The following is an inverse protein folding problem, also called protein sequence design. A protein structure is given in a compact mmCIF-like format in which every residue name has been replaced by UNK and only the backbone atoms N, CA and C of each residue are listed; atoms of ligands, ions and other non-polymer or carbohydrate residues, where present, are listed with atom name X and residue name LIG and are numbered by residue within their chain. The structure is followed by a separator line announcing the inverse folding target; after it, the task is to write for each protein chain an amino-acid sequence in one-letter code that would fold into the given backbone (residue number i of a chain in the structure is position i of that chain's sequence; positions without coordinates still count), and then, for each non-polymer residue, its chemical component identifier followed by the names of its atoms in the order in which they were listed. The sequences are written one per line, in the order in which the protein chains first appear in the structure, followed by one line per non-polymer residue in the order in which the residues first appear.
data_IF_820959623810
#
_entry.id   IF_820959623810
#
_cell.length_a   1.000
_cell.length_b   1.000
_cell.length_c   1.000
_cell.angle_alpha   90.00
_cell.angle_beta   90.00
_cell.angle_gamma   90.00
#
_symmetry.space_group_name_H-M   'P 1'
#
loop_
_entity.id
_entity.type
_entity.pdbx_description
1 polymer ?
#
# COMPACT_ATOMS: atom_id res chain seq x y z
N UNK A 1 32.35 -19.87 3.03
CA UNK A 1 31.19 -19.39 3.32
C UNK A 1 31.43 -17.66 2.51
N UNK A 2 30.44 -17.46 1.31
CA UNK A 2 30.14 -16.11 0.88
C UNK A 2 29.20 -15.34 1.96
N UNK A 3 30.10 -13.95 2.71
CA UNK A 3 29.28 -13.49 3.29
C UNK A 3 27.73 -12.80 3.22
N UNK A 4 26.68 -13.07 3.74
CA UNK A 4 25.56 -12.96 3.69
C UNK A 4 25.52 -11.18 2.93
N UNK A 5 24.81 -11.12 2.25
CA UNK A 5 24.53 -9.47 1.36
C UNK A 5 23.01 -9.14 1.41
N UNK A 6 22.60 -8.21 2.20
CA UNK A 6 21.68 -7.54 1.89
C UNK A 6 20.94 -6.56 1.08
N UNK A 7 20.53 -6.80 0.40
CA UNK A 7 20.39 -5.66 -0.80
C UNK A 7 18.40 -5.02 -0.48
N UNK A 8 18.86 -3.57 -1.13
CA UNK A 8 17.24 -3.03 -0.94
C UNK A 8 16.91 -3.33 -2.47
N UNK A 9 15.56 -4.31 -2.10
CA UNK A 9 15.18 -3.84 -3.74
C UNK A 9 14.34 -3.05 -4.02
N UNK A 10 13.34 -1.96 -2.81
CA UNK A 10 12.83 -0.96 -3.54
C UNK A 10 12.92 -0.11 -2.13
N UNK A 11 12.80 1.60 -2.65
CA UNK A 11 12.01 2.05 -0.68
C UNK A 11 11.04 2.99 -1.26
N UNK A 12 10.34 3.28 -0.15
CA UNK A 12 9.23 4.65 -0.49
C UNK A 12 8.85 5.96 0.45
N UNK A 13 9.28 6.73 0.04
CA UNK A 13 8.52 8.07 0.86
C UNK A 13 8.36 8.89 0.26
N UNK A 14 6.33 8.57 1.27
CA UNK A 14 5.59 9.14 0.25
C UNK A 14 4.55 9.52 1.63
N UNK A 15 3.46 10.54 1.26
CA UNK A 15 2.13 11.44 1.91
C UNK A 15 1.27 9.61 2.04
N UNK A 16 0.26 10.17 3.11
CA UNK A 16 -0.77 9.18 3.30
C UNK A 16 -2.19 10.15 3.72
N UNK A 17 -2.86 10.07 2.66
CA UNK A 17 -4.03 10.53 3.36
C UNK A 17 -4.80 9.15 3.94
N UNK A 18 -5.20 9.42 4.70
CA UNK A 18 -6.41 8.21 5.49
C UNK A 18 -7.87 8.81 5.68
N UNK A 19 -8.60 8.56 4.60
CA UNK A 19 -9.93 8.27 4.41
C UNK A 19 -10.89 6.95 5.63
N UNK A 20 -10.52 6.31 6.02
CA UNK A 20 -10.90 5.37 7.26
C UNK A 20 -11.75 6.35 7.57
N UNK A 21 -13.30 5.80 8.32
CA UNK A 21 -14.45 5.85 8.93
C UNK A 21 -13.82 5.90 10.47
N UNK A 22 -12.71 4.95 11.01
CA UNK A 22 -12.09 5.01 12.23
C UNK A 22 -10.50 4.54 11.78
N UNK A 23 -9.77 5.76 11.56
CA UNK A 23 -8.42 5.68 11.16
C UNK A 23 -8.14 5.82 13.07
N UNK A 24 -7.47 5.38 13.46
CA UNK A 24 -6.25 5.76 14.44
C UNK A 24 -5.23 6.46 14.24
N UNK A 25 -5.29 6.42 12.89
CA UNK A 25 -4.17 7.80 12.40
C UNK A 25 -4.90 8.77 11.65
N UNK A 26 -3.93 10.34 12.05
CA UNK A 26 -4.56 11.52 11.43
C UNK A 26 -5.08 11.74 9.77
N UNK A 27 -5.71 12.19 9.22
CA UNK A 27 -5.87 12.20 7.80
C UNK A 27 -4.96 12.36 7.40
N UNK A 28 -3.85 13.40 7.71
CA UNK A 28 -2.88 13.13 6.78
C UNK A 28 -1.59 13.29 7.65
N UNK A 29 -0.80 12.15 6.82
CA UNK A 29 0.64 11.37 7.53
C UNK A 29 1.41 10.70 6.37
N UNK A 30 2.50 10.37 6.75
CA UNK A 30 3.04 10.04 5.96
C UNK A 30 3.91 8.91 6.37
N UNK A 31 5.02 8.24 5.10
CA UNK A 31 5.25 6.84 5.44
C UNK A 31 6.48 6.55 4.97
N UNK A 32 7.57 5.95 5.35
CA UNK A 32 9.05 5.62 4.82
C UNK A 32 8.90 3.81 4.95
N UNK A 33 9.32 3.45 3.84
CA UNK A 33 9.33 1.76 3.08
C UNK A 33 10.52 1.83 2.81
N UNK A 34 10.65 0.35 2.80
CA UNK A 34 11.78 0.14 2.47
C UNK A 34 11.50 -1.86 1.99
N UNK A 35 11.88 -2.36 1.04
CA UNK A 35 11.83 -3.79 0.21
C UNK A 35 12.88 -4.40 0.46
N UNK A 36 13.47 -5.34 1.02
CA UNK A 36 14.65 -5.75 1.11
C UNK A 36 14.64 -7.46 0.41
N UNK A 37 15.44 -7.88 -0.54
CA UNK A 37 15.78 -8.86 -1.37
C UNK A 37 15.83 -9.96 0.16
N UNK A 38 15.03 -11.19 -0.68
CA UNK A 38 16.06 -12.51 1.04
C UNK A 38 17.15 -12.66 0.62
N UNK A 39 18.12 -12.97 1.41
CA UNK A 39 19.20 -12.76 1.65
C UNK A 39 19.60 -14.83 1.59
N UNK A 40 20.05 -15.42 0.39
CA UNK A 40 20.12 -16.85 0.34
C UNK A 40 20.99 -17.58 1.79
N UNK A 41 20.01 -18.80 1.82
CA UNK A 41 20.38 -19.06 3.00
C UNK A 41 20.29 -18.21 4.60
N UNK A 42 19.63 -17.28 4.57
CA UNK A 42 18.86 -16.15 5.94
C UNK A 42 18.22 -16.13 5.91
N UNK A 43 17.44 -15.62 7.32
CA UNK A 43 16.16 -14.98 7.53
C UNK A 43 16.72 -13.40 7.70
N UNK A 44 16.85 -12.56 6.77
CA UNK A 44 16.97 -11.35 6.32
C UNK A 44 16.81 -10.28 7.19
N UNK A 45 16.19 -10.28 8.65
CA UNK A 45 15.89 -9.63 9.24
C UNK A 45 16.61 -9.89 10.56
N UNK A 46 17.21 -10.96 10.52
CA UNK A 46 17.79 -11.71 11.80
C UNK A 46 19.70 -10.31 11.32
N UNK A 47 19.48 -10.56 9.80
CA UNK A 47 21.30 -9.99 9.61
C UNK A 47 20.96 -7.91 9.52
N UNK A 48 19.69 -7.72 10.33
CA UNK A 48 19.65 -6.21 10.02
C UNK A 48 20.23 -5.32 11.72
N UNK A 49 20.77 -4.35 11.68
CA UNK A 49 21.43 -3.79 12.78
C UNK A 49 20.23 -2.84 12.82
N UNK A 50 20.04 -1.94 11.88
CA UNK A 50 19.04 -0.62 12.23
C UNK A 50 19.24 -0.44 10.21
N UNK A 51 17.59 0.48 10.71
CA UNK A 51 17.42 0.93 9.39
C UNK A 51 16.71 2.29 9.47
N UNK A 52 16.88 3.00 8.85
CA UNK A 52 16.73 5.03 9.29
C UNK A 52 16.71 5.43 7.84
N UNK A 53 15.47 6.20 7.87
CA UNK A 53 15.18 7.09 6.95
C UNK A 53 15.40 8.59 7.35
N UNK A 54 16.48 9.63 6.35
CA UNK A 54 16.58 10.52 6.28
C UNK A 54 15.82 11.65 5.18
N UNK A 55 15.94 12.76 5.66
CA UNK A 55 15.28 13.96 4.40
C UNK A 55 15.57 15.09 5.17
N UNK A 56 14.96 15.74 4.12
CA UNK A 56 14.99 17.40 4.39
C UNK A 56 14.66 17.98 5.99
N UNK A 57 15.49 19.04 5.79
CA UNK A 57 15.57 19.86 7.49
C UNK A 57 15.90 18.85 8.63
N UNK A 58 16.75 17.81 8.71
CA UNK A 58 17.07 16.73 9.70
C UNK A 58 15.94 16.03 9.91
N UNK A 59 14.97 15.68 8.93
CA UNK A 59 13.95 14.25 9.22
C UNK A 59 14.95 13.52 9.28
N UNK A 60 14.71 12.24 10.17
CA UNK A 60 15.46 11.39 10.78
C UNK A 60 13.66 10.36 11.01
N UNK A 61 13.83 8.89 10.63
CA UNK A 61 13.13 7.96 11.07
C UNK A 61 13.16 6.80 11.14
N UNK A 62 13.24 5.66 12.48
CA UNK A 62 14.22 4.83 12.39
C UNK A 62 13.12 3.77 12.09
N UNK A 63 13.14 3.09 11.30
CA UNK A 63 11.87 1.59 10.91
C UNK A 63 12.40 0.76 11.86
N UNK A 64 11.56 0.03 12.83
CA UNK A 64 12.17 -0.73 13.93
C UNK A 64 11.94 -2.14 12.99
N UNK A 65 12.83 -2.85 13.68
CA UNK A 65 13.60 -4.35 12.82
C UNK A 65 12.68 -5.39 14.23
N UNK A 66 11.40 -5.17 13.81
CA UNK A 66 10.50 -6.27 15.12
C UNK A 66 9.20 -6.69 13.63
N UNK A 67 8.55 -7.69 13.67
CA UNK A 67 6.93 -7.77 12.72
C UNK A 67 6.35 -6.62 13.02
N UNK A 68 5.79 -6.25 12.07
CA UNK A 68 4.81 -4.84 11.56
C UNK A 68 3.77 -4.97 13.48
N UNK A 69 4.29 -3.95 13.61
CA UNK A 69 3.28 -3.83 15.34
C UNK A 69 1.72 -2.95 14.63
N UNK A 70 1.05 -3.48 14.64
CA UNK A 70 -0.27 -2.50 14.37
C UNK A 70 -0.73 -1.35 15.07
N UNK A 71 -0.17 -1.43 16.39
CA UNK A 71 -0.51 0.29 17.35
C UNK A 71 0.81 0.98 17.26
N UNK A 72 1.70 0.53 16.84
CA UNK A 72 3.20 1.64 16.08
C UNK A 72 3.39 1.76 15.30
N UNK A 73 2.56 1.19 14.25
CA UNK A 73 2.67 1.03 12.73
C UNK A 73 3.80 1.55 12.03
N UNK A 74 4.70 -0.04 12.80
CA UNK A 74 6.26 -0.25 12.89
C UNK A 74 6.94 -1.58 12.77
N UNK A 75 7.48 -1.98 11.46
CA UNK A 75 8.48 -3.39 11.85
C UNK A 75 8.09 -3.73 10.18
N UNK A 76 8.02 -4.98 10.22
CA UNK A 76 8.12 -5.82 8.84
C UNK A 76 7.38 -6.64 8.23
N UNK A 77 7.11 -7.29 7.33
CA UNK A 77 6.17 -8.13 6.86
C UNK A 77 6.67 -8.79 5.65
N UNK A 78 6.61 -9.90 5.92
CA UNK A 78 7.40 -10.72 4.48
C UNK A 78 6.09 -10.84 3.15
N UNK A 79 6.18 -10.90 2.33
CA UNK A 79 5.45 -10.96 1.18
C UNK A 79 6.18 -12.15 0.39
N UNK A 80 4.78 -13.51 0.03
CA UNK A 80 5.51 -14.52 -0.24
C UNK A 80 5.30 -14.89 -1.73
N UNK A 81 4.52 -13.20 -2.45
CA UNK A 81 4.50 -13.57 -3.71
C UNK A 81 5.23 -12.77 -4.30
N UNK A 82 6.45 -12.12 -3.81
CA UNK A 82 7.38 -10.98 -4.12
C UNK A 82 8.52 -11.45 -3.44
N UNK A 83 8.43 -12.57 -2.48
CA UNK A 83 9.79 -13.28 -1.96
C UNK A 83 9.98 -12.15 -0.95
N UNK A 84 10.17 -10.73 -0.86
CA UNK A 84 10.64 -9.75 -0.07
C UNK A 84 9.96 -9.11 1.23
N UNK A 85 11.38 -8.81 1.68
CA UNK A 85 11.12 -8.21 3.59
C UNK A 85 10.80 -7.07 3.18
N UNK A 86 9.49 -6.43 3.60
CA UNK A 86 9.06 -4.76 3.66
C UNK A 86 8.97 -4.71 5.25
N UNK A 87 9.90 -4.07 5.37
CA UNK A 87 9.89 -2.78 6.56
C UNK A 87 9.02 -1.41 5.97
N UNK A 88 7.85 -1.08 7.09
CA UNK A 88 7.72 0.56 6.95
C UNK A 88 7.26 1.12 8.41
N UNK A 89 7.15 2.37 8.47
CA UNK A 89 6.68 2.98 9.31
C UNK A 89 5.97 4.04 9.14
N UNK A 90 4.72 4.09 9.26
CA UNK A 90 3.78 5.26 9.81
C UNK A 90 3.83 6.25 10.29
N UNK A 91 3.95 7.12 9.82
CA UNK A 91 4.29 8.51 11.11
C UNK A 91 2.80 9.15 11.49
N UNK A 92 2.55 10.30 12.20
CA UNK A 92 1.11 10.34 12.55
C UNK A 92 1.60 12.17 12.16
N UNK A 93 2.96 12.36 12.24
CA UNK A 93 3.03 14.10 11.91
C UNK A 93 3.10 14.72 10.45
N UNK A 94 1.73 14.32 9.82
CA UNK A 94 1.21 15.37 8.69
C UNK A 94 2.11 14.63 7.48
N UNK A 95 1.76 15.50 6.23
CA UNK A 95 2.75 15.18 4.91
C UNK A 95 3.92 15.70 5.11
N UNK A 96 5.22 15.04 4.11
CA UNK A 96 6.80 14.91 4.18
C UNK A 96 6.44 16.47 3.48
N UNK A 97 7.62 16.94 3.82
CA UNK A 97 8.33 18.17 2.89
C UNK A 97 8.84 17.75 1.79
N UNK A 98 9.16 18.26 1.10
CA UNK A 98 9.72 18.46 -0.82
C UNK A 98 10.91 18.08 -0.07
N UNK A 99 11.34 16.94 -1.47
CA UNK A 99 13.03 16.85 -1.24
C UNK A 99 13.61 15.60 -1.24
N UNK A 100 14.92 15.29 -1.48
CA UNK A 100 15.41 14.74 -0.99
C UNK A 100 15.03 13.47 -0.15
N UNK A 101 14.90 12.04 0.19
CA UNK A 101 14.75 11.04 1.11
C UNK A 101 15.77 9.90 0.84
N UNK A 102 16.50 9.65 1.77
CA UNK A 102 17.60 8.26 1.40
C UNK A 102 16.95 7.33 3.04
N UNK A 103 16.69 6.22 2.50
CA UNK A 103 16.60 5.00 3.46
C UNK A 103 18.21 4.00 3.10
N UNK A 104 18.32 4.05 4.41
CA UNK A 104 20.00 3.22 4.93
C UNK A 104 19.61 2.13 5.81
N UNK A 105 19.95 0.71 5.16
CA UNK A 105 19.89 -0.31 5.90
C UNK A 105 21.47 -0.60 6.22
N UNK A 106 21.61 -0.82 7.57
CA UNK A 106 22.98 -1.24 8.24
C UNK A 106 23.03 -2.82 8.66
N UNK A 107 24.14 -3.85 8.75
CA UNK A 107 23.79 -4.50 9.28
C UNK A 107 24.89 -5.29 10.18
N UNK A 108 24.59 -6.13 10.68
CA UNK A 108 24.72 -6.37 12.02
C UNK A 108 26.70 -6.98 11.61
N UNK A 109 27.13 -6.96 10.81
CA UNK A 109 28.26 -7.25 9.97
C UNK A 109 29.19 -5.81 9.78
N UNK A 110 27.65 -4.95 9.88
CA UNK A 110 28.47 -3.35 9.72
C UNK A 110 28.52 -3.06 7.82
N UNK A 111 28.12 -3.57 6.78
CA UNK A 111 27.81 -3.21 6.01
C UNK A 111 26.57 -2.56 5.60
N UNK A 112 26.38 -1.19 4.76
CA UNK A 112 25.43 -0.36 4.47
C UNK A 112 25.18 -0.62 3.32
N UNK A 113 23.75 -1.01 2.44
CA UNK A 113 22.61 -0.55 1.28
C UNK A 113 22.07 1.35 1.70
N UNK A 114 21.89 1.74 0.70
CA UNK A 114 21.10 2.96 0.68
C UNK A 114 20.38 2.60 -1.02
N UNK A 115 19.53 3.73 -0.79
CA UNK A 115 18.43 3.97 -1.74
C UNK A 115 17.88 5.76 -1.39
N UNK A 116 17.71 6.68 -2.20
CA UNK A 116 17.26 7.50 -2.26
C UNK A 116 15.77 7.75 -3.21
N UNK A 117 14.90 8.74 -2.95
CA UNK A 117 13.67 8.79 -3.93
C UNK A 117 13.43 10.61 -3.38
N UNK A 118 12.98 10.98 -4.65
CA UNK A 118 12.29 12.52 -4.70
C UNK A 118 11.19 12.69 -3.93
N UNK A 119 10.79 13.31 -3.12
CA UNK A 119 8.85 13.58 -2.47
C UNK A 119 8.81 14.62 -3.09
N UNK A 120 7.36 14.72 -3.89
CA UNK A 120 7.11 15.72 -4.10
C UNK A 120 5.58 16.13 -4.08
N UNK A 121 5.47 17.67 -3.39
CA UNK A 121 3.71 17.87 -2.79
C UNK A 121 2.65 18.54 -4.01
N UNK A 122 3.29 18.51 -4.80
CA UNK A 122 2.37 19.24 -5.90
C UNK A 122 1.49 17.66 -6.67
N UNK A 123 2.36 16.14 -7.24
CA UNK A 123 1.17 15.24 -7.10
C UNK A 123 0.43 14.64 -6.15
N UNK A 124 0.79 15.13 -4.45
CA UNK A 124 0.02 14.62 -3.45
C UNK A 124 -1.45 15.84 -3.29
N UNK A 125 -0.92 16.89 -3.50
CA UNK A 125 -2.10 18.12 -3.32
C UNK A 125 -3.26 17.56 -4.79
N UNK A 126 -2.56 17.41 -6.12
CA UNK A 126 -3.22 17.34 -6.74
C UNK A 126 -4.35 16.12 -6.72
N UNK A 127 -3.48 15.02 -6.39
CA UNK A 127 -4.41 13.64 -6.18
C UNK A 127 -5.59 14.05 -5.36
N UNK A 128 -4.99 14.36 -3.95
CA UNK A 128 -5.55 14.52 -2.92
C UNK A 128 -7.00 15.14 -3.18
N UNK A 129 -7.22 16.74 -3.64
CA UNK A 129 -8.07 17.35 -4.11
C UNK A 129 -8.90 17.08 -4.97
N UNK A 130 -7.85 15.97 -6.28
CA UNK A 130 -9.28 15.59 -7.10
C UNK A 130 -10.04 14.61 -6.49
N UNK A 131 -9.35 13.64 -5.38
CA UNK A 131 -10.27 12.97 -4.59
C UNK A 131 -11.48 12.96 -3.81
N UNK A 132 -11.44 13.96 -2.80
CA UNK A 132 -12.18 14.71 -2.13
C UNK A 132 -13.40 15.50 -3.11
N UNK A 133 -12.45 16.14 -4.23
CA UNK A 133 -13.99 16.93 -4.88
C UNK A 133 -14.93 15.69 -5.81
N UNK A 134 -14.29 14.37 -5.79
CA UNK A 134 -15.34 14.01 -6.57
C UNK A 134 -15.46 12.56 -5.44
N UNK A 135 -15.57 12.64 -4.44
CA UNK A 135 -15.41 11.44 -3.62
C UNK A 135 -17.22 10.57 -3.85
N UNK A 136 -17.67 11.46 -3.68
CA UNK A 136 -19.29 10.70 -4.13
C UNK A 136 -19.92 9.46 -5.38
N UNK A 137 -18.89 10.13 -6.36
CA UNK A 137 -18.38 9.83 -7.57
C UNK A 137 -18.00 8.26 -7.09
N UNK A 138 -16.56 8.20 -7.14
CA UNK A 138 -16.06 7.40 -6.40
C UNK A 138 -16.47 5.98 -5.79
N UNK A 139 -17.06 7.18 -4.10
CA UNK A 139 -17.36 5.73 -3.43
C UNK A 139 -18.67 4.96 -3.72
N UNK A 140 -20.07 5.78 -4.54
CA UNK A 140 -21.10 5.29 -5.05
C UNK A 140 -20.52 4.53 -6.43
N UNK A 141 -19.71 4.65 -6.97
CA UNK A 141 -19.11 3.37 -8.38
C UNK A 141 -18.71 2.16 -7.68
N UNK A 142 -18.19 1.59 -6.32
CA UNK A 142 -17.99 0.53 -6.26
C UNK A 142 -18.83 -0.51 -6.32
N UNK A 143 -18.53 -1.69 -6.96
CA UNK A 143 -19.24 -3.09 -7.41
C UNK A 143 -18.09 -4.04 -6.71
N UNK A 144 -18.43 -5.29 -5.63
CA UNK A 144 -19.85 -5.37 -5.35
C UNK A 144 -19.58 -4.32 -4.03
N UNK A 145 -21.10 -3.75 -3.81
CA UNK A 145 -21.11 -2.83 -2.33
C UNK A 145 -22.71 -3.43 -1.47
N UNK A 146 -22.56 -2.85 -0.29
CA UNK A 146 -24.08 -2.58 -0.03
C UNK A 146 -25.38 -2.13 -0.60
N UNK A 147 -24.91 -1.03 -1.72
CA UNK A 147 -25.49 -0.15 -2.89
C UNK A 147 -25.49 -1.44 -3.98
N UNK A 148 -24.77 -2.03 -4.44
CA UNK A 148 -24.82 -2.89 -5.22
C UNK A 148 -24.24 -4.06 -4.72
N UNK A 149 -25.01 -5.02 -4.59
CA UNK A 149 -24.83 -6.70 -3.96
C UNK A 149 -24.76 -7.44 -5.34
N UNK A 150 -24.00 -8.37 -4.63
CA UNK A 150 -23.89 -9.38 -5.95
C UNK A 150 -25.09 -10.09 -6.05
N UNK A 151 -25.35 -10.39 -7.19
CA UNK A 151 -27.14 -10.95 -7.64
C UNK A 151 -27.06 -12.19 -6.75
N UNK A 152 -28.35 -12.51 -6.04
CA UNK A 152 -28.58 -14.03 -5.83
C UNK A 152 -28.34 -15.42 -6.78
N UNK A 153 -27.24 -16.06 -6.61
CA UNK A 153 -27.05 -17.07 -7.08
C UNK A 153 -25.78 -16.72 -7.82
N UNK A 154 -25.30 -15.71 -8.04
CA UNK A 154 -23.80 -15.30 -8.45
C UNK A 154 -22.86 -16.44 -8.41
N UNK A 155 -22.01 -16.70 -9.31
CA UNK A 155 -20.88 -17.51 -8.92
C UNK A 155 -19.87 -16.76 -7.89
N UNK A 156 -19.22 -17.43 -7.11
CA UNK A 156 -18.73 -16.94 -5.97
C UNK A 156 -16.59 -17.23 -6.03
N UNK A 157 -16.72 -17.57 -7.51
CA UNK A 157 -15.36 -18.04 -7.95
C UNK A 157 -15.11 -16.83 -9.15
N UNK A 158 -14.11 -16.25 -9.43
CA UNK A 158 -13.50 -15.10 -10.44
C UNK A 158 -15.05 -13.93 -9.86
N UNK A 159 -15.11 -13.73 -8.98
CA UNK A 159 -15.74 -12.38 -8.34
C UNK A 159 -15.02 -11.11 -8.81
N UNK A 160 -15.71 -10.49 -9.96
CA UNK A 160 -15.00 -9.11 -10.42
C UNK A 160 -15.62 -7.97 -9.20
N UNK A 161 -14.45 -7.71 -8.77
CA UNK A 161 -14.35 -6.18 -8.41
C UNK A 161 -14.38 -4.60 -9.13
N UNK A 162 -15.03 -3.82 -9.42
CA UNK A 162 -14.67 -2.61 -9.89
C UNK A 162 -14.97 -1.00 -9.33
N UNK A 163 -14.40 -0.07 -9.91
CA UNK A 163 -15.02 1.18 -9.48
C UNK A 163 -14.47 1.96 -10.23
N UNK A 164 -15.08 3.23 -10.35
CA UNK A 164 -14.48 4.50 -10.83
C UNK A 164 -12.91 5.47 -10.74
N UNK A 165 -11.74 5.56 -11.53
CA UNK A 165 -10.50 5.80 -11.36
C UNK A 165 -10.68 7.23 -11.09
N UNK A 166 -9.80 7.51 -10.97
CA UNK A 166 -9.10 9.31 -10.28
C UNK A 166 -9.17 9.46 -12.62
N UNK A 167 -8.82 9.06 -13.20
CA UNK A 167 -8.67 9.29 -14.82
C UNK A 167 -9.82 9.55 -14.66
N UNK A 168 -10.74 8.98 -14.73
CA UNK A 168 -12.22 8.68 -14.94
C UNK A 168 -13.19 10.12 -14.74
N UNK A 169 -12.84 10.80 -13.31
CA UNK A 169 -13.68 11.83 -12.40
C UNK A 169 -12.60 12.69 -12.35
N UNK A 170 -11.68 12.61 -12.87
CA UNK A 170 -10.52 13.90 -12.35
C UNK A 170 -9.23 14.08 -14.22
N UNK A 171 -8.85 13.43 -14.48
CA UNK A 171 -8.47 13.18 -15.41
C UNK A 171 -7.07 12.70 -15.17
N UNK A 172 -6.93 12.16 -13.92
CA UNK A 172 -5.37 12.20 -12.78
C UNK A 172 -5.40 11.00 -13.49
N UNK A 173 -3.44 10.27 -13.42
CA UNK A 173 -3.40 9.05 -13.65
C UNK A 173 -2.80 8.63 -12.45
N UNK A 174 -3.10 7.59 -11.93
CA UNK A 174 -2.84 6.87 -10.73
C UNK A 174 -2.97 5.21 -10.60
N UNK A 175 -2.41 4.70 -9.52
CA UNK A 175 -2.37 3.37 -9.29
C UNK A 175 -2.86 2.63 -8.33
N UNK A 176 -3.11 1.65 -8.34
CA UNK A 176 -4.88 1.21 -7.21
C UNK A 176 -3.97 -0.34 -6.75
N UNK A 177 -4.27 -0.33 -5.64
CA UNK A 177 -3.59 -1.40 -4.26
C UNK A 177 -5.32 -1.95 -3.74
N UNK A 178 -5.89 -2.92 -3.96
CA UNK A 178 -6.89 -3.50 -3.47
C UNK A 178 -6.73 -4.65 -2.36
N UNK A 179 -7.41 -4.79 -1.50
CA UNK A 179 -7.39 -5.54 0.00
C UNK A 179 -8.70 -6.21 0.08
N UNK A 180 -8.94 -7.58 0.55
CA UNK A 180 -10.43 -7.85 0.18
C UNK A 180 -10.01 -8.74 1.73
N UNK A 181 -10.96 -8.86 2.71
CA UNK A 181 -11.11 -10.18 3.60
C UNK A 181 -12.54 -10.25 4.43
N UNK A 182 -12.56 -10.98 4.88
CA UNK A 182 -14.14 -11.77 5.78
C UNK A 182 -13.89 -10.83 7.00
N UNK A 183 -15.29 -9.68 6.26
CA UNK A 183 -15.15 -8.90 7.42
C UNK A 183 -16.73 -8.09 7.21
N UNK A 184 -17.78 -7.46 8.15
CA UNK A 184 -19.01 -6.77 8.15
C UNK A 184 -18.83 -5.42 8.58
N UNK A 185 -17.65 -5.13 8.98
CA UNK A 185 -17.28 -3.18 10.02
C UNK A 185 -16.22 -3.26 9.62
N UNK A 186 -15.75 -1.83 9.62
CA UNK A 186 -14.35 -1.22 9.37
C UNK A 186 -13.69 -2.03 10.58
N UNK A 187 -14.26 -2.07 11.62
CA UNK A 187 -13.71 -3.17 13.10
C UNK A 187 -13.08 -4.56 13.14
N UNK A 188 -13.98 -5.01 11.92
CA UNK A 188 -13.31 -6.13 11.80
C UNK A 188 -12.62 -6.62 10.67
N UNK A 189 -12.01 -5.64 10.04
CA UNK A 189 -11.23 -5.73 8.92
C UNK A 189 -9.93 -5.74 9.00
N UNK A 190 -9.17 -6.94 8.80
CA UNK A 190 -7.82 -7.65 9.35
C UNK A 190 -6.88 -7.15 8.27
N UNK A 191 -5.57 -6.45 7.96
CA UNK A 191 -4.94 -6.36 7.00
C UNK A 191 -3.88 -7.24 6.76
N UNK A 192 -3.73 -8.57 8.11
CA UNK A 192 -2.76 -8.91 8.36
C UNK A 192 -3.39 -10.37 8.05
N UNK A 193 -4.79 -10.17 7.40
CA UNK A 193 -5.47 -11.94 7.36
C UNK A 193 -6.71 -11.55 6.25
N UNK A 194 -6.04 -11.34 5.16
CA UNK A 194 -6.72 -11.05 3.54
C UNK A 194 -6.80 -11.85 3.10
N UNK A 195 -8.69 -11.97 2.67
CA UNK A 195 -8.97 -13.37 2.01
C UNK A 195 -7.78 -13.38 -0.06
N UNK A 196 -8.13 -11.79 -0.37
CA UNK A 196 -7.29 -11.19 -1.59
C UNK A 196 -6.54 -10.13 -1.33
N UNK A 197 -5.22 -9.82 -2.15
CA UNK A 197 -4.52 -9.02 -2.80
C UNK A 197 -4.33 -8.63 -3.55
N UNK A 198 -4.26 -7.35 -4.50
CA UNK A 198 -3.55 -7.30 -5.33
C UNK A 198 -3.17 -5.76 -5.51
N UNK A 199 -1.61 -5.90 -5.59
CA UNK A 199 -1.10 -4.96 -5.05
C UNK A 199 -0.50 -4.67 -6.90
N UNK A 200 -1.02 -3.81 -7.76
CA UNK A 200 -0.68 -3.32 -8.83
C UNK A 200 0.79 -2.40 -8.91
N UNK A 201 1.05 -1.57 -7.89
CA UNK A 201 2.19 -0.95 -7.93
C UNK A 201 3.46 -2.22 -7.82
N UNK A 202 3.81 -2.95 -7.19
CA UNK A 202 4.49 -4.62 -7.37
C UNK A 202 4.43 -4.58 -8.61
N UNK A 203 3.46 -4.90 -9.46
CA UNK A 203 3.09 -5.53 -11.13
C UNK A 203 4.01 -4.49 -11.75
N UNK A 204 4.21 -3.06 -11.45
CA UNK A 204 5.11 -2.30 -12.07
C UNK A 204 6.49 -2.55 -12.00
N UNK A 205 6.52 -2.55 -10.58
CA UNK A 205 8.04 -3.10 -9.87
C UNK A 205 8.70 -4.53 -11.10
N UNK A 206 8.03 -5.63 -10.48
CA UNK A 206 8.43 -6.91 -11.39
C UNK A 206 8.46 -6.58 -12.87
N UNK A 207 7.49 -6.33 -13.68
CA UNK A 207 7.16 -6.29 -14.95
C UNK A 207 8.57 -5.20 -15.99
N UNK A 208 8.76 -4.19 -15.34
CA UNK A 208 10.03 -3.06 -14.82
C UNK A 208 9.03 -2.14 -16.64
N UNK A 209 7.53 -2.40 -16.83
CA UNK A 209 6.76 -2.08 -17.39
C UNK A 209 6.04 -0.74 -16.11
N UNK A 210 6.61 0.66 -16.64
CA UNK A 210 6.29 1.61 -15.31
C UNK A 210 4.77 1.87 -15.77
N UNK A 211 4.27 1.32 -16.75
CA UNK A 211 2.25 1.97 -16.97
C UNK A 211 1.70 0.13 -16.45
N UNK A 212 2.29 -0.49 -16.42
CA UNK A 212 1.94 -1.41 -16.18
C UNK A 212 0.74 -1.27 -14.89
N UNK A 213 -0.61 -1.94 -14.94
CA UNK A 213 -1.83 -1.07 -14.44
C UNK A 213 -2.20 -0.05 -13.65
N UNK A 214 -1.54 0.91 -14.45
CA UNK A 214 -2.02 1.95 -14.67
C UNK A 214 -3.49 2.81 -14.72
N UNK A 215 -4.07 3.41 -14.09
CA UNK A 215 -5.72 3.57 -13.98
C UNK A 215 -6.51 2.11 -14.32
N UNK A 216 -6.09 1.10 -13.69
CA UNK A 216 -6.93 0.08 -13.51
C UNK A 216 -8.02 0.07 -12.44
N UNK A 217 -9.39 -0.21 -13.26
CA UNK A 217 -11.08 0.10 -12.64
C UNK A 217 -11.17 -1.79 -12.25
N UNK A 218 -10.85 -2.30 -11.89
CA UNK A 218 -11.32 -3.38 -11.66
C UNK A 218 -10.23 -4.48 -11.32
N UNK A 219 -10.78 -5.71 -10.45
CA UNK A 219 -9.92 -6.70 -9.94
C UNK A 219 -10.63 -7.63 -9.79
N UNK A 220 -10.34 -9.09 -10.54
CA UNK A 220 -10.92 -10.46 -10.62
C UNK A 220 -10.44 -11.07 -9.48
N UNK A 221 -10.95 -11.33 -8.15
CA UNK A 221 -10.79 -12.36 -7.39
C UNK A 221 -10.71 -13.98 -7.72
N UNK A 222 -9.99 -14.46 -8.13
CA UNK A 222 -9.72 -15.60 -8.64
C UNK A 222 -10.28 -16.55 -7.60
N UNK A 223 -9.71 -16.68 -6.38
CA UNK A 223 -10.19 -17.18 -5.02
C UNK A 223 -11.62 -17.04 -4.74
N UNK A 224 -12.13 -18.98 -4.71
CA UNK A 224 -13.59 -18.74 -4.41
C UNK A 224 -14.09 -17.97 -2.85
N UNK A 225 -14.96 -17.58 -3.31
CA UNK A 225 -15.64 -16.43 -2.31
C UNK A 225 -16.29 -17.92 -1.11
N UNK A 226 -16.64 -17.59 0.11
CA UNK A 226 -17.61 -18.45 1.27
C UNK A 226 -18.59 -18.16 0.71
N UNK A 227 -20.31 -18.86 0.90
CA UNK A 227 -21.37 -18.54 0.89
C UNK A 227 -21.74 -18.02 2.28
N UNK A 228 -22.73 -16.94 1.84
CA UNK A 228 -23.65 -16.69 3.47
C UNK A 228 -22.58 -15.84 3.95
N UNK A 229 -21.43 -15.17 3.52
CA UNK A 229 -19.94 -14.42 4.34
C UNK A 229 -19.86 -13.15 4.16
N UNK A 230 -19.96 -11.61 4.93
CA UNK A 230 -19.85 -10.95 4.95
C UNK A 230 -18.13 -10.61 4.67
N UNK A 231 -17.80 -9.62 3.85
CA UNK A 231 -16.93 -8.98 2.96
C UNK A 231 -16.92 -7.40 3.10
N UNK A 232 -15.48 -7.16 3.60
CA UNK A 232 -15.10 -6.07 3.58
C UNK A 232 -13.83 -5.65 2.65
N UNK A 233 -13.53 -4.20 1.96
CA UNK A 233 -12.70 -4.50 0.51
C UNK A 233 -12.46 -3.31 0.94
N UNK A 234 -11.39 -2.69 0.09
CA UNK A 234 -10.83 -1.20 -0.08
C UNK A 234 -10.05 -1.12 -1.10
N UNK A 235 -9.90 0.41 -1.55
CA UNK A 235 -8.85 0.22 -2.81
C UNK A 235 -7.83 1.56 -2.37
N UNK A 236 -6.79 1.31 -2.24
CA UNK A 236 -5.79 2.43 -1.52
C UNK A 236 -5.40 3.23 -3.23
N UNK A 237 -5.48 4.58 -3.31
CA UNK A 237 -4.91 4.98 -4.74
C UNK A 237 -3.77 5.43 -4.56
N UNK A 238 -2.63 5.74 -5.49
CA UNK A 238 -0.98 5.98 -5.37
C UNK A 238 -0.89 6.87 -6.67
N UNK A 239 -0.61 8.10 -6.59
CA UNK A 239 -0.47 8.75 -7.81
C UNK A 239 0.35 7.48 -9.17
N UNK A 240 0.09 8.71 -10.00
CA UNK A 240 0.52 7.73 -11.27
C UNK A 240 1.54 8.26 -11.26
N UNK A 241 3.05 8.56 -10.88
CA UNK A 241 3.94 8.71 -11.32
C UNK A 241 4.90 8.06 -11.84
N UNK A 242 5.05 8.18 -13.31
CA UNK A 242 5.72 6.91 -14.08
C UNK A 242 6.96 6.45 -13.40
N UNK A 243 7.82 7.63 -13.32
CA UNK A 243 9.05 7.46 -12.51
C UNK A 243 9.19 6.28 -11.44
N UNK A 244 8.20 5.67 -11.10
CA UNK A 244 8.41 4.45 -9.54
C UNK A 244 8.12 5.26 -8.49
N UNK A 245 8.01 6.73 -8.01
CA UNK A 245 8.16 7.12 -6.93
C UNK A 245 6.79 7.44 -6.76
N UNK A 246 6.28 7.00 -5.71
CA UNK A 246 4.77 7.36 -5.27
C UNK A 246 5.16 8.59 -4.18
N UNK A 247 4.56 9.65 -4.17
CA UNK A 247 4.09 10.60 -3.65
C UNK A 247 3.05 10.89 -2.51
N UNK A 248 1.66 9.90 -2.77
CA UNK A 248 0.89 9.70 -2.17
C UNK A 248 -0.42 8.40 -2.17
N UNK A 249 -0.22 8.06 -0.82
CA UNK A 249 -1.10 7.45 -0.91
C UNK A 249 -2.29 7.36 -0.27
N UNK A 250 -3.42 7.07 -0.88
CA UNK A 250 -5.05 7.40 -0.74
C UNK A 250 -5.55 6.46 -0.11
N UNK A 251 -5.51 6.25 1.07
CA UNK A 251 -6.38 4.83 2.27
C UNK A 251 -7.80 5.15 1.75
N UNK A 252 -9.12 4.96 0.97
CA UNK A 252 -10.31 5.02 0.66
C UNK A 252 -11.44 4.42 1.80
N UNK A 253 -12.33 4.73 1.98
CA UNK A 253 -13.57 3.96 3.27
C UNK A 253 -13.61 2.57 2.55
N UNK A 254 -14.04 2.18 3.89
CA UNK A 254 -14.23 0.37 3.31
C UNK A 254 -15.72 0.32 2.89
N UNK A 255 -15.53 -0.86 1.84
CA UNK A 255 -17.35 -1.09 1.03
C UNK A 255 -17.21 -2.16 1.62
N UNK A 256 -18.29 -2.83 2.11
CA UNK A 256 -19.11 -4.12 2.55
C UNK A 256 -20.30 -4.74 1.48
N UNK A 257 -19.90 -5.76 1.36
CA UNK A 257 -21.10 -6.63 1.04
C UNK A 257 -21.35 -8.11 1.69
N UNK A 258 -22.40 -9.04 0.98
CA UNK A 258 -22.72 -10.10 1.45
C UNK A 258 -22.67 -11.35 0.33
N UNK A 259 -22.25 -12.22 0.50
CA UNK A 259 -22.53 -13.47 -0.31
C UNK A 259 -23.56 -14.01 -0.26
N UNK A 260 -24.49 -14.98 -1.32
CA UNK A 260 -25.67 -15.69 -0.66
C UNK A 260 -25.55 -16.94 -1.37
#
# INVERSE_FOLDING_TARGET
MANPEVKIFDIMACNVYWDFEKSPMPKETHKVLVALNPTPGFVTPDLIENITAYGPNGYEAKIANQKFDNVKKNGWFYDPRITNYWYMYNLPNGFMKEGEYRIEVVTKDGKTDKKTRIQKNAPSDAAVSAYLKNYDKIFNSFSPSKAKPLPDGSPLNNVKFNWSTLKDVAGLDAFYVFRLCEASTPMEFDGNNLSWFDNIYLQRLMTKDQTAGLNRNEVVVEKELKRNTSYGYFVEITDGNIAGEANICIFQPHQFFKTT
#
